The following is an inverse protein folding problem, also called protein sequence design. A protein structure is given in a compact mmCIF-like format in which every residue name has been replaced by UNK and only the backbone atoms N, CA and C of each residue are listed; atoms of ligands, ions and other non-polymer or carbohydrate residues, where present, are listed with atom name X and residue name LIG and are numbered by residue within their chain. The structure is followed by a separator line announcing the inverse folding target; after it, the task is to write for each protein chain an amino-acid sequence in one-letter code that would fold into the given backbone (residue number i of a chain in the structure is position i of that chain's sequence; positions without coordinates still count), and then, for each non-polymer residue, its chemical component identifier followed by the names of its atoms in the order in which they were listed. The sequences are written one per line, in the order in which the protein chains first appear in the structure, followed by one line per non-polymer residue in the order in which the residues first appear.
data_IF_100712293221
#
_entry.id   IF_100712293221
#
_cell.length_a   1.000
_cell.length_b   1.000
_cell.length_c   1.000
_cell.angle_alpha   90.00
_cell.angle_beta   90.00
_cell.angle_gamma   90.00
#
_symmetry.space_group_name_H-M   'P 1'
#
loop_
_entity.id
_entity.type
_entity.pdbx_description
1 polymer ?
#
# COMPACT_ATOMS: atom_id res chain seq x y z
N UNK A 1 0.72 -8.71 24.63
CA UNK A 1 0.94 -9.72 23.05
C UNK A 1 -0.76 -9.54 23.06
N UNK A 2 -1.01 -9.64 21.77
CA UNK A 2 -2.30 -10.12 21.90
C UNK A 2 -2.48 -11.24 21.12
N UNK A 3 -3.81 -12.18 21.55
CA UNK A 3 -3.66 -13.25 20.52
C UNK A 3 -4.09 -13.26 19.18
N UNK A 4 -4.09 -14.02 18.39
CA UNK A 4 -4.24 -14.16 17.07
C UNK A 4 -5.77 -13.98 17.23
N UNK A 5 -6.15 -13.47 15.76
CA UNK A 5 -8.04 -13.78 15.85
C UNK A 5 -8.13 -15.18 15.09
N UNK A 6 -9.51 -15.22 15.49
CA UNK A 6 -9.61 -17.22 15.83
C UNK A 6 -9.67 -17.67 14.33
N UNK A 7 -9.50 -16.59 13.70
CA UNK A 7 -9.18 -17.31 11.86
C UNK A 7 -8.17 -15.74 11.61
N UNK A 8 -7.66 -16.13 10.43
CA UNK A 8 -6.45 -15.03 9.86
C UNK A 8 -7.12 -14.22 8.86
N UNK A 9 -6.88 -13.16 9.00
CA UNK A 9 -7.72 -11.74 8.08
C UNK A 9 -7.48 -12.14 6.79
N UNK A 10 -8.47 -12.17 6.12
CA UNK A 10 -8.89 -12.88 4.32
C UNK A 10 -7.77 -11.29 4.00
N UNK A 11 -7.06 -11.37 3.00
CA UNK A 11 -6.28 -10.74 1.75
C UNK A 11 -6.62 -11.17 -0.16
N UNK A 12 -7.51 -10.31 -0.38
CA UNK A 12 -7.71 -10.25 -1.59
C UNK A 12 -6.44 -10.32 -2.71
N UNK A 13 -6.23 -11.12 -3.93
CA UNK A 13 -5.05 -11.17 -4.09
C UNK A 13 -6.01 -11.24 -6.13
N UNK A 14 -5.97 -9.89 -6.46
CA UNK A 14 -6.99 -9.78 -7.67
C UNK A 14 -5.83 -9.85 -8.74
N UNK A 15 -6.15 -10.48 -9.96
CA UNK A 15 -5.01 -10.03 -11.07
C UNK A 15 -5.40 -10.65 -12.23
N UNK A 16 -4.93 -10.51 -13.42
CA UNK A 16 -5.54 -10.67 -14.89
C UNK A 16 -5.84 -12.10 -15.08
N UNK A 17 -7.18 -12.68 -15.50
CA UNK A 17 -7.87 -14.05 -15.86
C UNK A 17 -6.23 -14.45 -17.02
N UNK A 18 -5.63 -13.63 -17.94
CA UNK A 18 -4.63 -13.92 -19.25
C UNK A 18 -3.34 -14.56 -18.35
N UNK A 19 -3.09 -14.35 -17.19
CA UNK A 19 -2.09 -15.36 -16.24
C UNK A 19 -2.40 -16.71 -15.73
N UNK A 20 -3.69 -16.72 -15.49
CA UNK A 20 -3.90 -18.00 -15.05
C UNK A 20 -4.48 -18.97 -16.18
N UNK A 21 -4.62 -18.32 -17.13
CA UNK A 21 -4.45 -18.84 -18.58
C UNK A 21 -3.90 -19.25 -19.41
N UNK A 22 -2.58 -18.86 -19.21
CA UNK A 22 -1.19 -18.72 -19.67
C UNK A 22 -0.31 -19.95 -18.50
N UNK A 23 -0.64 -19.97 -17.46
CA UNK A 23 0.15 -20.24 -16.63
C UNK A 23 1.21 -19.73 -15.45
N UNK A 24 1.19 -18.50 -16.25
CA UNK A 24 1.99 -17.43 -15.98
C UNK A 24 1.56 -16.82 -14.77
N UNK A 25 1.79 -17.80 -13.66
CA UNK A 25 1.56 -17.45 -12.67
C UNK A 25 2.11 -17.62 -11.19
N UNK A 26 3.84 -17.56 -11.32
CA UNK A 26 4.61 -17.68 -10.53
C UNK A 26 4.43 -16.18 -9.66
N UNK A 27 4.69 -15.31 -10.25
CA UNK A 27 4.61 -14.06 -8.61
C UNK A 27 3.31 -14.10 -8.41
N UNK A 28 1.55 -14.64 -8.87
CA UNK A 28 0.82 -14.88 -8.17
C UNK A 28 1.05 -15.98 -6.63
N UNK A 29 1.94 -17.13 -7.20
CA UNK A 29 1.64 -18.49 -6.28
C UNK A 29 2.85 -17.90 -5.32
N UNK A 30 3.58 -16.88 -5.58
CA UNK A 30 4.74 -15.94 -4.90
C UNK A 30 4.21 -15.29 -3.47
N UNK A 31 3.31 -14.54 -3.89
CA UNK A 31 2.33 -13.87 -3.01
C UNK A 31 1.66 -14.42 -2.50
N UNK A 32 1.10 -15.52 -2.60
CA UNK A 32 -0.07 -16.39 -2.01
C UNK A 32 0.84 -16.99 -1.01
N UNK A 33 2.03 -17.52 -1.17
CA UNK A 33 3.22 -18.00 -0.05
C UNK A 33 2.98 -16.92 1.28
N UNK A 34 4.01 -15.77 0.26
CA UNK A 34 4.14 -14.79 1.51
C UNK A 34 3.61 -14.37 2.32
N UNK A 35 2.09 -14.41 1.79
CA UNK A 35 1.00 -13.84 2.60
C UNK A 35 0.62 -15.21 3.41
N UNK A 36 0.54 -16.38 3.12
CA UNK A 36 0.17 -17.38 4.45
C UNK A 36 1.11 -17.46 5.56
N UNK A 37 2.71 -16.87 4.85
CA UNK A 37 3.82 -16.87 6.04
C UNK A 37 4.14 -15.84 6.81
N UNK A 38 2.69 -14.82 6.70
CA UNK A 38 2.73 -13.65 7.61
C UNK A 38 1.07 -13.61 8.44
N UNK A 39 0.71 -15.14 8.39
CA UNK A 39 -0.47 -15.77 8.72
C UNK A 39 -2.00 -14.59 8.60
N UNK A 40 -2.30 -14.41 7.15
CA UNK A 40 -2.96 -14.20 6.38
C UNK A 40 -3.81 -15.15 5.49
N UNK A 41 -5.05 -14.91 5.23
CA UNK A 41 -5.84 -15.83 4.12
C UNK A 41 -5.55 -15.40 2.58
N UNK A 42 -5.40 -15.61 1.97
CA UNK A 42 -5.16 -15.43 0.87
C UNK A 42 -6.35 -15.60 -0.29
N UNK A 43 -6.81 -15.26 -0.84
CA UNK A 43 -7.84 -15.05 -1.45
C UNK A 43 -7.88 -14.61 -3.21
N UNK A 44 -7.10 -15.54 -3.72
CA UNK A 44 -6.90 -14.90 -5.37
C UNK A 44 -8.64 -14.96 -6.21
N UNK A 45 -7.99 -13.82 -7.04
CA UNK A 45 -9.35 -13.56 -7.62
C UNK A 45 -8.76 -13.39 -9.08
N UNK A 46 -9.34 -14.08 -10.48
CA UNK A 46 -8.51 -13.39 -11.78
C UNK A 46 -10.28 -12.97 -12.45
N UNK A 47 -9.79 -11.92 -13.00
CA UNK A 47 -10.67 -10.79 -14.00
C UNK A 47 -9.59 -10.66 -15.38
N UNK A 48 -11.24 -10.61 -16.31
CA UNK A 48 -10.55 -10.09 -17.51
C UNK A 48 -10.01 -8.96 -17.19
N UNK A 49 -11.07 -7.89 -16.33
CA UNK A 49 -10.77 -6.61 -16.47
C UNK A 49 -11.65 -5.90 -15.29
N UNK A 50 -11.30 -4.99 -14.79
CA UNK A 50 -12.28 -4.39 -13.75
C UNK A 50 -12.96 -3.20 -14.08
N UNK A 51 -12.98 -3.31 -15.39
CA UNK A 51 -14.24 -2.26 -16.07
C UNK A 51 -15.30 -3.33 -16.51
N UNK A 52 -15.38 -4.50 -16.72
CA UNK A 52 -16.28 -5.43 -17.29
C UNK A 52 -17.07 -5.65 -16.51
N UNK A 53 -18.35 -5.34 -16.51
CA UNK A 53 -19.37 -6.15 -15.26
C UNK A 53 -19.59 -6.81 -15.19
N UNK A 54 -19.84 -8.38 -15.47
CA UNK A 54 -19.50 -9.05 -15.00
C UNK A 54 -18.50 -9.87 -13.96
N UNK A 55 -17.43 -9.41 -14.78
CA UNK A 55 -16.09 -9.47 -13.51
C UNK A 55 -15.93 -8.77 -12.45
N UNK A 56 -16.54 -7.41 -12.34
CA UNK A 56 -16.96 -6.53 -11.36
C UNK A 56 -17.91 -7.23 -10.20
N UNK A 57 -19.00 -7.06 -10.62
CA UNK A 57 -20.09 -7.86 -9.65
C UNK A 57 -19.63 -9.09 -8.89
N UNK A 58 -19.20 -9.92 -9.54
CA UNK A 58 -18.42 -11.25 -9.07
C UNK A 58 -17.12 -10.95 -7.98
N UNK A 59 -16.38 -9.95 -8.34
CA UNK A 59 -15.31 -9.15 -7.84
C UNK A 59 -16.04 -8.50 -6.54
N UNK A 60 -16.59 -8.10 -5.87
CA UNK A 60 -17.60 -7.11 -5.60
C UNK A 60 -18.27 -8.24 -4.46
N UNK A 61 -18.60 -9.30 -5.28
CA UNK A 61 -19.34 -10.17 -3.95
C UNK A 61 -18.68 -11.08 -2.97
N UNK A 62 -17.26 -11.56 -3.99
CA UNK A 62 -16.03 -12.47 -3.34
C UNK A 62 -15.96 -11.49 -1.94
N UNK A 63 -15.44 -10.12 -2.57
CA UNK A 63 -14.78 -8.75 -1.36
C UNK A 63 -15.60 -9.19 -0.37
N UNK A 64 -17.20 -9.31 -0.26
CA UNK A 64 -18.06 -8.64 0.90
C UNK A 64 -18.03 -9.87 1.39
N UNK A 65 -18.24 -11.39 0.66
CA UNK A 65 -18.89 -12.44 1.04
C UNK A 65 -17.53 -13.31 1.86
N UNK A 66 -16.31 -12.81 1.79
CA UNK A 66 -15.07 -13.37 2.51
C UNK A 66 -14.52 -12.40 3.24
N UNK A 67 -15.64 -11.39 4.03
CA UNK A 67 -15.22 -10.15 4.64
C UNK A 67 -13.63 -9.91 4.59
N UNK A 68 -12.95 -9.11 3.22
CA UNK A 68 -11.97 -8.85 2.98
C UNK A 68 -11.33 -7.47 3.61
N UNK A 69 -10.18 -8.05 3.98
CA UNK A 69 -9.58 -6.64 5.06
C UNK A 69 -8.26 -5.67 4.42
N UNK A 70 -8.24 -6.41 3.38
CA UNK A 70 -7.06 -5.96 2.17
C UNK A 70 -7.26 -6.35 0.83
N UNK A 71 -7.20 -5.70 -0.14
CA UNK A 71 -7.28 -5.24 -1.44
C UNK A 71 -5.70 -5.63 -1.52
N UNK A 72 -5.44 -6.85 -2.53
CA UNK A 72 -3.84 -6.50 -3.55
C UNK A 72 -4.09 -6.69 -5.13
N UNK A 73 -4.09 -5.46 -5.46
CA UNK A 73 -3.80 -5.60 -7.48
C UNK A 73 -3.13 -5.64 -7.63
N UNK A 74 -2.98 -6.35 -8.27
CA UNK A 74 -1.98 -7.25 -9.57
C UNK A 74 -2.25 -6.72 -10.91
N UNK A 75 -3.49 -5.73 -11.43
CA UNK A 75 -4.03 -5.57 -12.49
C UNK A 75 -3.18 -4.42 -12.57
N UNK A 76 -3.20 -3.52 -14.36
CA UNK A 76 -2.16 -2.34 -14.65
C UNK A 76 -3.57 -1.40 -14.36
N UNK A 77 -3.59 -0.21 -15.08
CA UNK A 77 -4.76 0.81 -15.09
C UNK A 77 -5.19 0.99 -14.20
N UNK A 78 -5.99 2.44 -14.02
CA UNK A 78 -7.23 2.91 -13.48
C UNK A 78 -8.97 2.10 -13.89
N UNK A 79 -9.43 1.88 -12.96
CA UNK A 79 -10.75 1.87 -13.52
C UNK A 79 -11.48 2.93 -13.81
N UNK A 80 -10.94 4.35 -13.55
CA UNK A 80 -11.54 5.52 -13.49
C UNK A 80 -11.14 5.99 -14.67
N UNK A 81 -11.88 6.74 -15.63
CA UNK A 81 -10.97 7.49 -16.66
C UNK A 81 -10.47 8.95 -16.60
N UNK A 82 -8.81 8.98 -16.60
CA UNK A 82 -8.35 10.74 -16.11
C UNK A 82 -9.33 11.78 -16.61
N UNK A 83 -9.87 11.69 -17.67
CA UNK A 83 -10.85 13.17 -18.30
C UNK A 83 -11.83 13.16 -17.27
N UNK A 84 -12.56 12.28 -16.53
CA UNK A 84 -13.57 12.32 -15.64
C UNK A 84 -13.84 11.85 -13.84
N UNK A 85 -12.68 11.97 -13.66
CA UNK A 85 -12.12 11.58 -12.47
C UNK A 85 -12.31 12.32 -11.40
N UNK A 86 -13.04 12.28 -10.31
CA UNK A 86 -13.30 13.02 -9.17
C UNK A 86 -12.65 11.95 -8.04
N UNK A 87 -12.41 12.89 -7.18
CA UNK A 87 -11.69 12.42 -5.66
C UNK A 87 -13.46 12.00 -5.35
N UNK A 88 -13.84 11.21 -4.77
CA UNK A 88 -14.59 10.36 -4.10
C UNK A 88 -14.40 9.57 -2.68
N UNK A 89 -15.08 9.59 -2.07
CA UNK A 89 -14.71 8.61 -0.45
C UNK A 89 -14.62 6.99 -0.72
N UNK A 90 -14.91 6.44 -1.82
CA UNK A 90 -14.94 5.07 -1.90
C UNK A 90 -14.24 4.86 -3.24
N UNK A 91 -13.21 3.61 -3.18
CA UNK A 91 -12.54 2.81 -4.50
C UNK A 91 -13.53 3.13 -5.62
N UNK A 92 -12.80 3.48 -6.76
CA UNK A 92 -13.82 3.00 -8.02
C UNK A 92 -13.91 1.39 -8.15
N UNK A 93 -15.00 1.31 -8.90
CA UNK A 93 -14.81 0.07 -9.38
C UNK A 93 -15.07 -1.38 -8.26
N UNK A 94 -15.01 -2.40 -9.05
CA UNK A 94 -15.34 -3.46 -7.57
C UNK A 94 -14.81 -3.58 -6.43
N UNK A 95 -13.52 -2.57 -6.39
CA UNK A 95 -13.39 -2.34 -4.62
C UNK A 95 -14.19 -1.51 -3.85
N UNK A 96 -14.38 -0.82 -4.15
CA UNK A 96 -15.67 0.39 -3.33
C UNK A 96 -16.72 -0.45 -2.99
N UNK A 97 -16.98 -1.83 -3.39
CA UNK A 97 -17.68 -2.55 -2.93
C UNK A 97 -17.54 -2.63 -1.24
N UNK A 98 -16.82 -2.78 -0.68
CA UNK A 98 -15.99 -2.88 0.96
C UNK A 98 -15.38 -1.24 1.15
N UNK A 99 -15.09 -1.53 2.63
CA UNK A 99 -13.75 -0.37 3.07
C UNK A 99 -13.05 -1.17 3.43
N UNK A 100 -11.87 -1.60 2.45
CA UNK A 100 -10.66 -2.01 2.51
C UNK A 100 -9.71 -1.38 1.95
N UNK A 101 -8.48 -1.16 2.27
CA UNK A 101 -7.29 -0.77 1.60
C UNK A 101 -6.78 -1.06 0.17
N UNK A 102 -6.57 -0.63 -0.81
CA UNK A 102 -6.19 -1.21 -2.08
C UNK A 102 -5.13 -0.95 -2.29
N UNK A 103 -4.07 -1.94 -2.02
CA UNK A 103 -2.50 -1.64 -2.63
C UNK A 103 -1.84 -2.29 -3.81
N UNK A 104 -1.71 -1.51 -4.67
CA UNK A 104 -1.25 -1.59 -5.64
C UNK A 104 0.03 -2.61 -5.80
N UNK A 105 0.32 -3.54 -6.32
CA UNK A 105 1.45 -4.80 -6.67
C UNK A 105 1.54 -5.07 -8.19
N UNK A 106 2.75 -4.94 -8.53
CA UNK A 106 3.30 -4.53 -9.90
C UNK A 106 4.15 -5.70 -10.80
N UNK A 107 3.84 -5.87 -11.56
CA UNK A 107 4.87 -6.96 -12.39
C UNK A 107 5.18 -6.17 -13.75
N UNK A 108 6.56 -6.32 -13.35
CA UNK A 108 7.58 -4.88 -13.84
C UNK A 108 7.55 -5.65 -15.07
N UNK A 109 7.32 -5.36 -16.26
CA UNK A 109 7.78 -5.68 -18.03
C UNK A 109 9.30 -5.78 -18.71
N UNK A 110 10.65 -5.40 -17.41
CA UNK A 110 11.64 -5.56 -17.42
C UNK A 110 12.14 -6.86 -16.42
N UNK A 111 13.51 -7.35 -17.01
CA UNK A 111 14.08 -8.16 -16.59
C UNK A 111 14.40 -7.74 -14.93
N UNK A 112 14.95 -9.06 -14.10
CA UNK A 112 15.35 -8.62 -12.85
C UNK A 112 16.43 -8.25 -12.64
N UNK A 113 17.38 -7.89 -13.54
CA UNK A 113 18.85 -7.65 -13.74
C UNK A 113 19.03 -6.28 -14.07
N UNK A 114 17.87 -5.88 -14.97
CA UNK A 114 17.78 -4.63 -15.93
C UNK A 114 17.36 -3.92 -14.71
N UNK A 115 16.21 -4.01 -13.85
CA UNK A 115 16.23 -3.07 -12.90
C UNK A 115 16.78 -3.12 -11.57
N UNK A 116 17.33 -3.88 -11.02
CA UNK A 116 18.70 -4.14 -9.97
C UNK A 116 19.89 -3.20 -10.37
N UNK A 117 20.18 -3.38 -12.10
CA UNK A 117 21.55 -2.41 -12.15
C UNK A 117 20.73 -0.73 -12.40
N UNK A 118 19.74 -1.07 -12.72
CA UNK A 118 19.01 0.51 -13.33
C UNK A 118 18.88 1.29 -11.95
N UNK A 119 18.70 2.58 -12.25
CA UNK A 119 18.27 3.87 -11.05
C UNK A 119 17.10 4.07 -11.30
N UNK A 120 16.09 3.86 -12.29
CA UNK A 120 15.14 4.30 -13.00
C UNK A 120 13.72 3.25 -11.63
N UNK A 121 14.05 2.01 -11.63
CA UNK A 121 13.16 0.90 -11.05
C UNK A 121 12.12 0.59 -12.22
N UNK A 122 11.47 1.33 -12.30
CA UNK A 122 10.19 0.64 -13.41
C UNK A 122 10.42 1.91 -14.75
N UNK A 123 10.31 1.22 -16.16
CA UNK A 123 10.49 1.79 -17.32
C UNK A 123 9.01 2.74 -17.72
N UNK A 124 9.32 3.46 -18.06
CA UNK A 124 8.07 4.55 -18.07
C UNK A 124 6.88 4.39 -18.61
N UNK A 125 6.80 3.42 -19.11
CA UNK A 125 5.21 2.57 -19.84
C UNK A 125 4.65 1.75 -18.43
N UNK A 126 5.61 0.83 -17.49
CA UNK A 126 5.07 0.28 -16.59
C UNK A 126 4.74 1.26 -15.75
N UNK A 127 5.55 2.21 -15.67
CA UNK A 127 5.01 3.25 -14.42
C UNK A 127 3.82 4.31 -14.20
N UNK A 128 3.47 4.44 -15.87
CA UNK A 128 2.61 4.59 -16.11
C UNK A 128 0.96 4.24 -16.26
N UNK A 129 1.35 2.94 -16.00
CA UNK A 129 0.31 1.99 -16.03
C UNK A 129 0.55 1.75 -14.75
N UNK A 130 0.86 1.60 -13.91
CA UNK A 130 1.26 0.47 -12.42
C UNK A 130 1.09 1.80 -11.19
N UNK A 131 1.64 3.01 -11.48
CA UNK A 131 1.74 4.36 -10.47
C UNK A 131 0.54 4.80 -10.78
N UNK A 132 1.21 5.57 -11.79
CA UNK A 132 0.44 7.19 -12.24
C UNK A 132 -1.27 6.95 -12.50
N UNK A 133 -1.58 6.10 -13.46
CA UNK A 133 -2.93 5.84 -13.37
C UNK A 133 -3.51 5.11 -12.03
N UNK A 134 -2.91 4.21 -11.77
CA UNK A 134 -3.85 3.49 -10.15
C UNK A 134 -3.83 4.21 -9.15
N UNK A 135 -2.88 5.91 -9.29
CA UNK A 135 -2.89 6.71 -8.02
C UNK A 135 -4.29 7.71 -8.35
N UNK A 136 -5.08 7.61 -9.61
CA UNK A 136 -6.32 8.59 -10.11
C UNK A 136 -7.03 7.50 -9.15
N UNK A 137 -7.44 6.50 -8.83
CA UNK A 137 -7.79 5.42 -7.82
C UNK A 137 -7.95 5.45 -6.96
N UNK A 138 -6.99 6.03 -6.39
CA UNK A 138 -6.99 6.06 -4.72
C UNK A 138 -5.84 5.37 -4.13
N UNK A 139 -4.94 4.85 -5.00
CA UNK A 139 -5.04 3.27 -4.56
C UNK A 139 -3.18 3.35 -3.76
N UNK A 140 -3.07 2.68 -2.88
CA UNK A 140 -1.85 2.75 -1.78
C UNK A 140 -0.62 1.92 -3.20
N UNK A 141 0.33 2.50 -3.53
CA UNK A 141 1.34 1.52 -4.42
C UNK A 141 2.77 1.47 -3.21
N UNK A 142 2.30 0.38 -3.55
CA UNK A 142 3.77 -0.66 -2.84
C UNK A 142 5.01 -1.03 -3.46
N UNK A 143 5.42 -2.33 -4.34
CA UNK A 143 6.43 -2.69 -4.86
C UNK A 143 5.96 -3.68 -6.28
N UNK A 144 6.75 -3.75 -7.23
CA UNK A 144 7.28 -4.61 -8.29
C UNK A 144 7.26 -5.29 -7.72
N UNK A 145 7.05 -7.06 -7.82
CA UNK A 145 7.27 -8.24 -7.27
C UNK A 145 7.31 -9.70 -8.07
N UNK A 146 6.61 -9.21 -9.95
CA UNK A 146 7.16 -10.22 -10.76
C UNK A 146 7.86 -9.16 -11.51
N UNK A 147 9.07 -9.87 -12.30
CA UNK A 147 9.51 -9.48 -13.56
C UNK A 147 9.63 -10.56 -14.14
N UNK A 148 10.09 -9.83 -15.46
CA UNK A 148 10.21 -10.67 -16.94
C UNK A 148 11.36 -11.89 -17.01
N UNK A 149 11.24 -12.72 -17.24
CA UNK A 149 12.16 -13.65 -17.66
C UNK A 149 12.66 -13.47 -18.70
N UNK A 150 13.75 -13.77 -19.37
CA UNK A 150 13.89 -13.56 -20.67
C UNK A 150 13.53 -14.74 -21.35
N UNK A 151 13.06 -14.71 -22.71
CA UNK A 151 12.55 -15.78 -23.80
C UNK A 151 12.84 -16.93 -23.55
N UNK A 152 12.94 -18.02 -23.66
CA UNK A 152 13.19 -19.48 -23.57
C UNK A 152 12.10 -20.22 -24.80
N UNK A 153 12.97 -20.84 -25.49
CA UNK A 153 12.19 -22.00 -26.95
C UNK A 153 11.70 -22.93 -25.99
N UNK A 154 10.52 -23.18 -26.26
CA UNK A 154 9.84 -24.21 -25.63
C UNK A 154 9.81 -25.55 -26.50
N UNK A 155 9.83 -26.57 -26.08
CA UNK A 155 10.72 -27.86 -26.06
C UNK A 155 9.88 -28.73 -26.89
N UNK A 156 8.25 -28.59 -26.72
CA UNK A 156 7.42 -29.18 -27.68
C UNK A 156 6.80 -28.71 -28.60
N UNK A 157 6.28 -27.58 -28.66
CA UNK A 157 6.08 -26.38 -29.46
C UNK A 157 7.07 -25.82 -30.50
N UNK A 158 8.22 -25.70 -29.96
CA UNK A 158 9.82 -24.86 -30.40
C UNK A 158 9.46 -23.45 -30.52
N UNK A 159 8.01 -22.55 -29.90
CA UNK A 159 7.76 -21.49 -29.77
C UNK A 159 8.67 -21.05 -28.64
N UNK A 160 8.79 -19.41 -28.87
CA UNK A 160 9.27 -18.76 -28.12
C UNK A 160 8.35 -17.89 -26.90
N UNK A 161 8.54 -18.22 -25.36
CA UNK A 161 7.50 -18.32 -24.53
C UNK A 161 9.12 -17.58 -23.89
N UNK A 162 7.81 -16.46 -22.83
CA UNK A 162 8.55 -15.96 -22.07
C UNK A 162 7.75 -15.96 -20.41
N UNK A 163 7.61 -15.76 -19.43
CA UNK A 163 7.18 -15.78 -18.42
C UNK A 163 7.36 -14.81 -17.16
N UNK A 164 6.68 -14.39 -16.53
CA UNK A 164 7.18 -13.63 -15.05
C UNK A 164 7.88 -14.45 -14.08
N UNK A 165 8.58 -13.89 -13.25
CA UNK A 165 9.57 -14.86 -12.10
C UNK A 165 9.26 -13.75 -11.08
N UNK A 166 9.04 -14.42 -10.05
CA UNK A 166 8.55 -13.89 -8.25
C UNK A 166 10.02 -13.56 -7.79
N UNK A 167 10.04 -11.98 -6.97
CA UNK A 167 10.82 -11.49 -6.47
C UNK A 167 10.50 -12.15 -5.04
N UNK A 168 10.86 -13.21 -4.24
CA UNK A 168 10.85 -13.61 -3.06
C UNK A 168 10.98 -12.46 -2.09
N UNK A 169 11.74 -12.03 -1.77
CA UNK A 169 11.65 -10.67 -0.57
C UNK A 169 10.66 -9.46 -0.92
N UNK A 170 10.66 -8.83 -1.91
CA UNK A 170 9.31 -7.67 -2.54
C UNK A 170 8.05 -8.48 -2.03
N UNK A 171 7.70 -9.82 -2.36
CA UNK A 171 6.44 -10.64 -2.00
C UNK A 171 6.52 -10.47 -0.47
N UNK A 172 7.77 -10.62 0.55
CA UNK A 172 7.55 -10.81 1.95
C UNK A 172 7.17 -9.26 2.57
N UNK A 173 7.57 -8.26 1.51
CA UNK A 173 7.59 -6.75 2.35
C UNK A 173 5.89 -6.37 2.17
N UNK A 174 5.34 -6.73 0.78
CA UNK A 174 4.37 -6.90 0.37
C UNK A 174 3.12 -7.39 1.02
N UNK A 175 3.33 -8.54 1.46
CA UNK A 175 3.23 -9.35 2.48
C UNK A 175 2.39 -8.85 3.80
N UNK A 176 4.01 -8.46 4.39
CA UNK A 176 4.00 -7.49 5.78
C UNK A 176 3.27 -6.24 5.29
N UNK A 177 3.06 -5.42 4.44
CA UNK A 177 2.30 -4.47 4.32
C UNK A 177 0.63 -4.57 4.38
N UNK A 178 0.92 -5.64 3.85
CA UNK A 178 -0.92 -6.02 4.31
C UNK A 178 -1.44 -6.84 5.43
N UNK A 179 -0.19 -7.31 6.27
CA UNK A 179 -0.36 -7.78 7.16
C UNK A 179 -0.81 -6.63 8.41
N UNK A 180 0.33 -5.55 8.03
CA UNK A 180 0.16 -4.02 8.85
C UNK A 180 -0.98 -3.57 8.87
N UNK A 181 -1.90 -3.14 7.49
CA UNK A 181 -3.12 -2.70 7.27
C UNK A 181 -3.89 -3.43 7.36
N UNK A 182 -4.28 -4.91 7.67
CA UNK A 182 -5.55 -5.92 8.67
C UNK A 182 -5.17 -5.57 9.95
N UNK A 183 -4.03 -5.22 10.76
CA UNK A 183 -3.87 -5.19 12.00
C UNK A 183 -4.49 -3.68 12.24
N UNK A 184 -3.97 -2.94 11.31
CA UNK A 184 -4.52 -0.86 11.81
C UNK A 184 -5.77 -1.27 11.47
N UNK A 185 -6.41 -2.04 10.25
CA UNK A 185 -8.00 -1.94 10.74
C UNK A 185 -8.87 -2.77 11.85
N UNK A 186 -8.04 -3.74 12.35
CA UNK A 186 -8.39 -4.19 13.66
C UNK A 186 -8.28 -3.90 14.70
N UNK A 187 -7.47 -3.19 14.82
CA UNK A 187 -6.91 -2.40 16.27
C UNK A 187 -7.87 -1.24 16.85
N UNK A 188 -8.48 -1.60 18.10
CA UNK A 188 -9.09 -0.63 18.83
C UNK A 188 -8.73 0.78 19.17
N UNK A 189 -9.20 2.13 18.47
CA UNK A 189 -8.64 3.42 18.48
C UNK A 189 -7.62 3.77 19.94
N UNK A 190 -8.21 3.23 20.96
CA UNK A 190 -7.73 3.42 22.02
C UNK A 190 -5.86 2.43 22.55
N UNK A 191 -6.32 1.70 21.43
CA UNK A 191 -4.72 0.68 21.35
C UNK A 191 -3.50 0.88 20.40
N UNK A 192 -4.49 1.82 19.11
CA UNK A 192 -3.50 2.36 18.07
C UNK A 192 -2.35 3.68 18.94
N UNK A 193 -1.05 2.77 18.16
CA UNK A 193 0.36 3.62 18.86
C UNK A 193 0.45 4.39 17.35
N UNK A 194 0.61 5.88 17.15
CA UNK A 194 0.83 6.67 16.08
C UNK A 194 1.67 7.19 16.64
N UNK A 195 2.68 7.47 15.34
CA UNK A 195 4.13 8.74 15.63
C UNK A 195 3.66 9.72 14.12
N UNK A 196 4.06 10.63 14.71
CA UNK A 196 3.62 11.76 14.10
C UNK A 196 5.05 12.55 13.94
N UNK A 197 5.64 12.45 12.77
CA UNK A 197 6.84 12.49 12.07
C UNK A 197 6.81 14.27 11.61
N UNK A 198 7.85 15.15 12.06
CA UNK A 198 8.03 16.42 11.64
C UNK A 198 8.51 16.64 11.13
N UNK A 199 9.22 17.54 9.86
CA UNK A 199 10.39 17.81 9.29
C UNK A 199 11.23 18.83 10.00
N UNK A 200 12.36 19.03 10.55
CA UNK A 200 13.38 20.07 10.41
C UNK A 200 14.29 19.94 9.11
N UNK A 201 13.78 20.95 8.26
CA UNK A 201 15.02 21.24 7.05
C UNK A 201 14.61 22.65 7.02
N UNK A 202 15.60 23.45 7.06
CA UNK A 202 17.03 22.95 6.95
C UNK A 202 17.26 22.57 8.37
N UNK A 203 17.97 21.66 9.53
CA UNK A 203 18.30 21.48 10.94
C UNK A 203 19.10 22.68 11.54
N UNK A 204 17.62 23.42 11.94
CA UNK A 204 17.58 24.88 12.59
C UNK A 204 16.44 25.12 13.61
N UNK A 205 16.21 25.22 15.02
CA UNK A 205 15.22 25.12 15.82
C UNK A 205 14.61 25.66 15.57
N UNK A 206 14.88 26.88 14.94
CA UNK A 206 13.78 27.81 13.81
C UNK A 206 13.42 27.45 12.53
N UNK A 207 13.51 25.81 12.55
CA UNK A 207 12.70 25.37 11.64
C UNK A 207 12.11 24.22 11.63
N UNK A 208 11.87 24.16 13.37
CA UNK A 208 10.97 22.77 13.65
C UNK A 208 10.00 22.72 12.87
N UNK A 209 8.93 21.61 12.67
CA UNK A 209 7.83 21.83 11.86
C UNK A 209 7.95 22.29 10.69
N UNK A 210 8.56 21.83 9.46
CA UNK A 210 8.69 23.40 8.56
C UNK A 210 7.73 22.18 7.51
N UNK A 211 6.37 23.27 7.11
CA UNK A 211 5.49 23.07 6.38
C UNK A 211 5.35 24.06 5.39
N UNK A 212 5.20 23.21 3.80
CA UNK A 212 4.84 24.32 2.87
C UNK A 212 3.55 25.13 2.89
N UNK A 213 3.00 26.08 3.07
CA UNK A 213 1.62 26.52 3.04
C UNK A 213 0.99 26.02 4.17
N UNK A 214 1.62 25.40 5.12
CA UNK A 214 0.86 24.93 5.95
C UNK A 214 1.57 25.01 7.64
N UNK A 215 -0.04 25.42 8.38
CA UNK A 215 1.11 25.86 9.90
C UNK A 215 1.13 24.47 10.55
N UNK A 216 2.50 24.06 10.55
CA UNK A 216 1.95 22.19 10.71
C UNK A 216 2.14 22.21 12.33
N UNK A 217 2.57 22.83 13.37
CA UNK A 217 2.82 22.94 14.48
C UNK A 217 1.21 22.87 15.07
N UNK A 218 0.53 23.79 14.37
CA UNK A 218 -0.75 24.56 14.92
C UNK A 218 -2.01 23.47 14.14
N UNK A 219 -1.48 22.80 13.31
CA UNK A 219 -2.20 21.60 12.35
C UNK A 219 -2.10 20.13 13.38
N UNK A 220 -0.28 20.39 13.63
CA UNK A 220 -0.56 18.63 14.91
C UNK A 220 -1.45 19.10 16.05
N UNK A 221 -1.04 20.43 16.27
CA UNK A 221 -1.54 20.00 17.58
C UNK A 221 -3.82 20.35 17.24
N UNK A 222 -3.72 20.24 16.68
CA UNK A 222 -5.60 20.16 16.31
C UNK A 222 -5.83 18.74 15.64
N UNK A 223 -4.95 18.03 14.99
CA UNK A 223 -4.59 16.81 14.56
C UNK A 223 -4.72 15.98 16.42
N UNK A 224 -4.25 15.95 16.70
CA UNK A 224 -3.59 15.70 18.79
C UNK A 224 -5.00 15.41 19.73
N UNK A 225 -5.55 16.72 19.58
CA UNK A 225 -6.77 17.43 20.34
C UNK A 225 -7.78 16.40 19.53
N UNK A 226 -7.87 16.09 18.29
CA UNK A 226 -8.86 15.44 17.26
C UNK A 226 -9.05 13.94 17.58
N UNK A 227 -7.97 13.17 17.28
CA UNK A 227 -7.35 12.31 17.47
C UNK A 227 -7.74 11.89 19.34
N UNK A 228 -7.73 12.00 20.13
CA UNK A 228 -8.19 12.35 21.71
C UNK A 228 -9.76 12.40 21.68
N UNK A 229 -10.49 13.44 21.00
CA UNK A 229 -11.89 13.34 20.95
C UNK A 229 -12.43 11.78 20.36
N UNK A 230 -11.72 11.36 19.40
CA UNK A 230 -12.34 10.22 19.00
C UNK A 230 -11.82 9.07 19.61
N UNK A 231 -11.26 9.07 20.79
CA UNK A 231 -10.89 7.99 21.79
C UNK A 231 -9.48 6.96 21.50
N UNK A 232 -8.56 7.77 20.70
CA UNK A 232 -7.43 7.82 20.83
C UNK A 232 -6.56 7.97 21.99
N UNK A 233 -6.04 7.33 22.55
CA UNK A 233 -4.98 7.08 24.04
C UNK A 233 -3.82 8.76 23.32
N UNK A 234 -4.08 9.67 23.81
CA UNK A 234 -3.07 10.82 23.64
C UNK A 234 -3.45 11.68 24.76
N UNK A 235 -2.00 11.42 25.61
CA UNK A 235 -1.40 11.68 27.19
C UNK A 235 -0.53 13.27 26.71
N UNK A 236 -1.24 14.30 26.76
CA UNK A 236 -0.90 15.73 27.28
C UNK A 236 -0.95 16.46 25.53
N UNK A 237 -1.83 16.24 25.02
CA UNK A 237 -1.82 17.11 23.89
C UNK A 237 -1.79 18.24 24.27
N UNK A 238 -1.13 19.18 23.02
CA UNK A 238 -0.59 20.83 23.32
C UNK A 238 -1.83 21.34 23.02
N UNK A 239 -2.11 22.30 23.74
CA UNK A 239 -3.46 23.20 23.57
C UNK A 239 -3.65 23.96 21.87
N UNK A 240 -2.27 24.51 21.47
CA UNK A 240 -1.95 24.63 20.61
C UNK A 240 -0.43 24.58 19.52
N UNK A 241 -0.21 25.22 18.88
CA UNK A 241 0.95 24.77 18.18
C UNK A 241 2.06 25.83 18.85
N UNK A 242 1.81 26.47 19.37
CA UNK A 242 3.05 27.27 21.15
C UNK A 242 3.49 26.07 21.49
N UNK A 243 2.47 25.85 22.42
CA UNK A 243 2.42 25.04 23.04
C UNK A 243 3.11 23.23 22.25
N UNK A 244 2.88 23.29 21.38
CA UNK A 244 3.75 21.80 20.60
C UNK A 244 5.35 21.73 20.37
N UNK A 245 5.05 23.24 20.15
CA UNK A 245 7.06 23.95 19.89
C UNK A 245 7.91 24.14 21.24
N UNK A 246 7.28 24.55 22.37
CA UNK A 246 7.99 24.45 23.53
C UNK A 246 7.83 22.93 24.01
N UNK A 247 7.35 22.08 24.10
CA UNK A 247 7.24 20.65 24.15
C UNK A 247 8.60 20.06 23.57
N UNK A 248 8.35 20.76 22.33
CA UNK A 248 9.67 19.63 21.20
C UNK A 248 10.67 20.35 21.79
N UNK A 249 10.90 21.14 22.22
CA UNK A 249 11.94 22.09 22.50
C UNK A 249 12.87 21.48 23.99
N UNK A 250 11.87 20.81 24.60
CA UNK A 250 11.92 20.17 26.32
C UNK A 250 12.81 18.90 25.44
N UNK A 251 13.06 18.23 24.94
CA UNK A 251 13.41 17.11 24.05
C UNK A 251 14.99 17.33 23.34
N UNK A 252 15.47 16.33 22.95
CA UNK A 252 17.04 16.47 22.17
C UNK A 252 16.30 17.00 20.37
N UNK A 253 16.62 17.75 19.71
CA UNK A 253 16.62 18.42 18.40
C UNK A 253 17.69 18.09 17.74
N UNK A 254 17.97 18.18 16.42
CA UNK A 254 18.54 17.83 15.18
C UNK A 254 19.81 18.92 15.99
N UNK A 255 19.72 19.83 16.69
CA UNK A 255 20.95 20.83 17.23
C UNK A 255 21.62 20.17 18.17
N UNK A 256 20.84 19.00 18.93
CA UNK A 256 21.52 18.71 20.49
C UNK A 256 20.58 19.15 21.81
N UNK A 257 21.29 18.52 22.80
CA UNK A 257 20.78 19.07 24.07
C UNK A 257 21.31 20.79 23.97
N UNK A 258 20.07 21.73 24.52
CA UNK A 258 21.04 22.68 24.70
C UNK A 258 20.99 23.00 25.98
N UNK A 259 22.36 22.85 26.32
CA UNK A 259 22.50 22.50 28.02
C UNK A 259 22.02 24.24 29.02
N UNK A 260 21.12 23.16 29.53
CA UNK A 260 20.81 24.02 30.96
C UNK A 260 21.19 25.11 31.62
N UNK A 261 21.47 26.45 31.45
CA UNK A 261 22.20 26.76 32.43
C UNK A 261 21.87 27.13 33.68
#
# INVERSE_FOLDING_TARGET
EHAPPKDPPVVALVFYRALNQSGDTAPVDGMIKALMAKGLAPLPIFVASLKDGFSAEITSALLKDFDVKVILNMTSFAVSDPATARAEAVSPGPFGAINAPVIQVMLASNTMENWQDGTAGLNPRDLAMHVVLPELDGRIISRAVGFKAPPRRDELTQAMVTGYQCHEERCAFVAQLARNWASLGATPRADKRLGVIMANYPNKDSRLANGVGLDTPESTAHVLNHLAAEGYDVTGAPADGRGLIDRMLTAPTNSGLVPSC
#
